data_IF_779735355811
#
_entry.id   IF_779735355811
#
_cell.length_a   1.000
_cell.length_b   1.000
_cell.length_c   1.000
_cell.angle_alpha   90.00
_cell.angle_beta   90.00
_cell.angle_gamma   90.00
#
_symmetry.space_group_name_H-M   'P 1'
#
loop_
_entity.id
_entity.type
_entity.pdbx_description
1 polymer ?
#
# COMPACT_ATOMS: atom_id res chain seq x y z
N UNK A 1 -25.23 4.20 -39.46
CA UNK A 1 -24.46 5.58 -38.34
C UNK A 1 -25.62 6.09 -37.35
N UNK A 2 -25.16 5.47 -36.05
CA UNK A 2 -25.75 6.81 -34.93
C UNK A 2 -25.32 7.45 -34.32
N UNK A 3 -25.04 8.48 -34.21
CA UNK A 3 -24.00 9.32 -33.48
C UNK A 3 -24.40 9.36 -32.03
N UNK A 4 -23.14 8.66 -31.24
CA UNK A 4 -22.89 9.16 -29.72
C UNK A 4 -23.84 10.62 -29.26
N UNK A 5 -24.53 9.80 -27.86
CA UNK A 5 -24.68 11.18 -27.16
C UNK A 5 -26.10 11.02 -26.17
N UNK A 6 -25.87 10.68 -24.81
CA UNK A 6 -25.44 11.43 -23.94
C UNK A 6 -24.21 10.36 -23.44
N UNK A 7 -23.28 10.62 -23.77
CA UNK A 7 -22.01 10.25 -23.07
C UNK A 7 -21.97 11.63 -21.61
N UNK A 8 -22.78 11.58 -20.28
CA UNK A 8 -22.96 12.33 -19.18
C UNK A 8 -21.67 12.43 -18.64
N UNK A 9 -21.10 13.71 -19.03
CA UNK A 9 -19.90 14.38 -18.49
C UNK A 9 -19.33 14.06 -17.24
N UNK A 10 -20.50 13.32 -16.33
CA UNK A 10 -20.06 13.62 -15.12
C UNK A 10 -19.89 12.24 -14.64
N UNK A 11 -20.49 11.03 -15.44
CA UNK A 11 -20.26 9.75 -15.58
C UNK A 11 -18.55 9.53 -15.83
N UNK A 12 -18.11 10.21 -17.13
CA UNK A 12 -17.02 10.01 -17.97
C UNK A 12 -16.56 10.63 -16.91
N UNK A 13 -16.01 11.95 -16.11
CA UNK A 13 -15.03 12.20 -14.82
C UNK A 13 -15.00 11.50 -13.78
N UNK A 14 -16.72 10.81 -13.36
CA UNK A 14 -16.32 9.76 -12.41
C UNK A 14 -15.16 8.17 -12.96
N UNK A 15 -15.39 8.19 -14.07
CA UNK A 15 -14.94 6.81 -14.52
C UNK A 15 -13.03 6.93 -14.33
N UNK A 16 -13.18 8.13 -15.36
CA UNK A 16 -11.82 9.18 -14.80
C UNK A 16 -10.96 9.15 -13.62
N UNK A 17 -11.71 9.16 -12.71
CA UNK A 17 -11.44 9.34 -11.32
C UNK A 17 -11.17 8.09 -10.55
N UNK A 18 -11.75 7.40 -10.99
CA UNK A 18 -12.49 5.88 -11.02
C UNK A 18 -10.78 5.25 -11.55
N UNK A 19 -10.17 4.86 -11.96
CA UNK A 19 -8.82 5.00 -13.21
C UNK A 19 -8.05 5.38 -12.71
N UNK A 20 -7.47 6.43 -12.14
CA UNK A 20 -6.82 7.11 -10.83
C UNK A 20 -6.09 6.47 -9.89
N UNK A 21 -7.73 6.63 -9.39
CA UNK A 21 -7.48 6.01 -7.88
C UNK A 21 -7.25 4.26 -7.88
N UNK A 22 -7.65 3.48 -8.79
CA UNK A 22 -7.14 2.24 -9.25
C UNK A 22 -5.87 1.82 -9.43
N UNK A 23 -5.33 2.96 -10.30
CA UNK A 23 -4.07 2.87 -10.64
C UNK A 23 -2.88 3.43 -8.85
N UNK A 24 -3.79 4.72 -8.43
CA UNK A 24 -2.85 4.95 -6.87
C UNK A 24 -2.56 3.73 -6.22
N UNK A 25 -4.18 3.27 -5.96
CA UNK A 25 -4.28 2.13 -5.05
C UNK A 25 -3.04 0.68 -5.63
N UNK A 26 -2.63 0.60 -6.98
CA UNK A 26 -1.97 -0.06 -7.47
C UNK A 26 -0.38 -0.11 -6.80
N UNK A 27 -0.19 1.22 -7.15
CA UNK A 27 1.03 1.85 -6.71
C UNK A 27 1.73 1.62 -5.20
N UNK A 28 0.10 2.22 -4.35
CA UNK A 28 0.76 1.98 -2.92
C UNK A 28 0.66 0.99 -3.20
N UNK A 29 0.04 -0.57 -2.83
CA UNK A 29 0.18 -1.88 -3.04
C UNK A 29 1.09 -2.57 -3.09
N UNK A 30 2.28 -2.08 -4.40
CA UNK A 30 3.54 -2.23 -4.36
C UNK A 30 4.38 -1.88 -3.63
N UNK A 31 4.45 -0.58 -3.33
CA UNK A 31 5.19 0.36 -1.77
C UNK A 31 4.64 -0.68 -1.21
N UNK A 32 3.67 -1.18 -0.88
CA UNK A 32 3.11 -1.45 0.79
C UNK A 32 4.17 -3.10 1.01
N UNK A 33 3.71 -3.78 -0.48
CA UNK A 33 4.96 -5.05 -0.46
C UNK A 33 6.13 -5.06 -0.49
N UNK A 34 7.05 -3.89 -0.64
CA UNK A 34 8.33 -3.48 -0.77
C UNK A 34 8.38 -3.26 0.68
N UNK A 35 7.96 -2.53 1.05
CA UNK A 35 8.47 -2.46 2.39
C UNK A 35 8.59 -3.29 3.84
N UNK A 36 7.04 -4.09 3.58
CA UNK A 36 7.17 -5.18 4.29
C UNK A 36 8.10 -5.98 3.78
N UNK A 37 8.37 -6.54 2.59
CA UNK A 37 9.39 -7.29 2.01
C UNK A 37 11.16 -7.02 2.99
N UNK A 38 11.52 -5.57 3.29
CA UNK A 38 12.50 -5.30 3.92
C UNK A 38 12.54 -5.17 5.64
N UNK A 39 10.94 -4.80 5.79
CA UNK A 39 10.75 -5.20 8.12
C UNK A 39 11.12 -6.37 8.17
N UNK A 40 10.47 -7.51 7.34
CA UNK A 40 10.97 -9.09 7.26
C UNK A 40 12.26 -9.58 7.18
N UNK A 41 12.61 -8.88 6.72
CA UNK A 41 14.36 -9.13 6.37
C UNK A 41 15.11 -8.25 7.41
N UNK A 42 14.94 -6.92 7.62
CA UNK A 42 15.30 -6.70 9.20
C UNK A 42 15.31 -7.57 10.22
N UNK A 43 13.91 -7.84 10.33
CA UNK A 43 13.69 -8.83 11.35
C UNK A 43 14.31 -10.43 11.47
N UNK A 44 14.74 -11.03 10.24
CA UNK A 44 15.67 -11.85 9.95
C UNK A 44 16.89 -12.02 10.37
N UNK A 45 17.37 -10.84 9.66
CA UNK A 45 18.96 -10.12 10.01
C UNK A 45 19.72 -10.11 12.11
N UNK A 46 19.24 -9.11 11.87
CA UNK A 46 18.93 -8.74 13.41
C UNK A 46 18.06 -8.63 14.25
N UNK A 47 17.53 -9.90 14.55
CA UNK A 47 16.06 -9.46 15.46
C UNK A 47 16.08 -9.14 16.92
N UNK A 48 17.31 -9.40 17.69
CA UNK A 48 17.52 -8.38 18.55
C UNK A 48 17.68 -7.13 18.26
N UNK A 49 18.16 -6.60 17.57
CA UNK A 49 18.48 -4.96 17.67
C UNK A 49 17.23 -4.10 16.55
N UNK A 50 16.14 -4.97 15.69
CA UNK A 50 15.15 -5.11 14.99
C UNK A 50 13.66 -5.15 15.81
N UNK A 51 13.47 -4.69 17.19
CA UNK A 51 12.39 -5.00 17.79
C UNK A 51 11.91 -4.39 17.10
N UNK A 52 10.07 -5.06 17.71
CA UNK A 52 9.29 -4.18 17.04
C UNK A 52 8.65 -2.79 17.26
N UNK A 53 9.54 -2.20 18.84
CA UNK A 53 9.44 -1.23 19.17
C UNK A 53 10.48 -0.10 18.22
N UNK A 54 11.73 -0.34 17.89
CA UNK A 54 12.83 0.36 16.94
C UNK A 54 11.84 0.37 15.83
N UNK A 55 11.94 -0.82 15.38
CA UNK A 55 11.16 -0.28 13.57
C UNK A 55 9.79 0.46 13.67
N UNK A 56 9.13 0.36 14.58
CA UNK A 56 8.05 1.22 14.46
C UNK A 56 8.60 2.42 14.15
N UNK A 57 9.15 2.99 15.59
CA UNK A 57 10.09 4.20 15.64
C UNK A 57 10.81 4.48 14.49
N UNK A 58 11.67 4.11 14.22
CA UNK A 58 12.51 4.45 12.90
C UNK A 58 11.74 4.54 11.55
N UNK A 59 10.67 4.23 11.96
CA UNK A 59 9.09 4.32 10.34
C UNK A 59 8.25 5.35 10.35
N UNK A 60 8.00 5.80 11.66
CA UNK A 60 7.49 6.73 12.17
C UNK A 60 5.85 6.10 11.60
N UNK A 61 5.66 4.52 12.73
CA UNK A 61 4.39 3.88 12.33
C UNK A 61 4.19 3.36 13.69
N UNK A 62 2.83 2.87 13.79
CA UNK A 62 2.32 2.08 15.34
C UNK A 62 3.27 0.39 15.09
N UNK A 63 2.98 0.18 16.57
CA UNK A 63 4.03 -0.98 16.71
C UNK A 63 3.14 -2.30 15.72
N UNK A 64 1.75 -2.17 16.15
CA UNK A 64 0.95 -2.66 15.82
C UNK A 64 0.93 -2.91 14.17
N UNK A 65 0.91 -2.06 13.18
CA UNK A 65 1.30 -1.79 11.66
C UNK A 65 2.79 -3.19 12.01
N UNK A 66 3.86 -3.26 12.51
CA UNK A 66 4.90 -4.52 11.89
C UNK A 66 4.55 -5.47 12.61
N UNK A 67 3.86 -5.56 13.70
CA UNK A 67 3.04 -6.99 14.42
C UNK A 67 2.52 -7.61 13.27
N UNK A 68 1.32 -6.56 12.80
CA UNK A 68 0.92 -7.25 11.21
C UNK A 68 1.10 -8.02 10.28
N UNK A 69 1.89 -6.75 9.82
CA UNK A 69 3.25 -7.68 8.64
C UNK A 69 4.04 -8.76 9.07
N UNK A 70 4.71 -8.23 9.88
CA UNK A 70 5.47 -9.78 10.88
C UNK A 70 4.60 -10.62 10.38
N UNK A 71 3.37 -10.72 11.12
CA UNK A 71 3.09 -11.88 11.18
C UNK A 71 2.09 -12.69 9.94
N UNK A 72 1.60 -11.29 9.28
CA UNK A 72 1.04 -12.07 7.77
C UNK A 72 1.88 -12.69 6.29
N UNK A 73 3.53 -12.74 7.18
CA UNK A 73 4.90 -13.54 6.00
C UNK A 73 5.28 -14.78 6.81
N UNK A 74 4.68 -14.89 8.42
CA UNK A 74 4.80 -16.04 8.86
C UNK A 74 3.91 -17.39 8.39
#
# INVERSE_FOLDING_TARGET
MRASGSSDPLAARAAELHAKALAADAEAARYRAERDEIIDRLRQAEPERWSYTALARALGCSRELIAQIVRRRR
#
